data_IF_185553039646
#
_entry.id   IF_185553039646
#
_cell.length_a   1.000
_cell.length_b   1.000
_cell.length_c   1.000
_cell.angle_alpha   90.00
_cell.angle_beta   90.00
_cell.angle_gamma   90.00
#
_symmetry.space_group_name_H-M   'P 1'
#
loop_
_entity.id
_entity.type
_entity.pdbx_description
1 polymer ?
#
# COMPACT_ATOMS: atom_id res chain seq x y z
N UNK A 1 15.26 32.60 9.01
CA UNK A 1 14.50 32.29 7.75
C UNK A 1 13.63 30.71 8.36
N UNK A 2 12.06 30.96 8.23
CA UNK A 2 11.51 29.76 8.60
C UNK A 2 11.53 29.34 7.24
N UNK A 3 11.94 27.62 7.47
CA UNK A 3 11.58 26.23 6.29
C UNK A 3 10.18 25.76 6.28
N UNK A 4 9.36 26.32 5.55
CA UNK A 4 8.32 25.55 5.23
C UNK A 4 8.28 24.66 4.42
N UNK A 5 8.00 23.33 4.80
CA UNK A 5 6.84 22.04 3.77
C UNK A 5 6.88 21.27 4.62
N UNK A 6 5.89 21.00 4.73
CA UNK A 6 4.58 19.78 4.99
C UNK A 6 5.54 18.45 4.26
N UNK A 7 5.75 17.47 5.15
CA UNK A 7 5.66 16.14 4.78
C UNK A 7 4.22 15.36 5.56
N UNK A 8 3.40 15.92 4.60
CA UNK A 8 2.11 14.99 4.32
C UNK A 8 2.54 13.45 4.22
N UNK A 9 2.22 12.66 4.95
CA UNK A 9 2.10 11.54 4.89
C UNK A 9 1.68 10.91 3.70
N UNK A 10 2.87 9.95 3.18
CA UNK A 10 2.28 9.30 1.66
C UNK A 10 1.41 8.51 1.18
N UNK A 11 0.27 7.92 2.86
CA UNK A 11 -1.03 7.60 2.57
C UNK A 11 -1.99 8.69 1.68
N UNK A 12 -2.33 10.02 1.83
CA UNK A 12 -2.38 11.06 0.75
C UNK A 12 -2.52 10.70 -0.74
N UNK A 13 -1.51 10.40 -1.49
CA UNK A 13 -1.23 10.61 -3.32
C UNK A 13 -1.32 9.51 -3.53
N UNK A 14 -1.27 8.17 -3.02
CA UNK A 14 -1.19 6.67 -3.96
C UNK A 14 -2.99 6.05 -3.98
N UNK A 15 -3.94 6.88 -3.43
CA UNK A 15 -5.43 6.46 -3.24
C UNK A 15 -6.24 7.28 -4.20
N UNK A 16 -5.60 8.46 -4.83
CA UNK A 16 -6.50 9.11 -5.76
C UNK A 16 -6.81 8.41 -7.39
N UNK A 17 -6.18 7.82 -7.73
CA UNK A 17 -6.65 7.98 -8.93
C UNK A 17 -7.96 6.47 -8.70
N UNK A 18 -8.30 5.61 -7.93
CA UNK A 18 -9.15 4.66 -8.38
C UNK A 18 -10.60 4.71 -7.35
N UNK A 19 -10.57 5.91 -6.59
CA UNK A 19 -11.43 6.63 -5.63
C UNK A 19 -11.61 5.44 -4.73
N UNK A 20 -10.34 4.78 -3.68
CA UNK A 20 -10.47 3.83 -2.65
C UNK A 20 -10.13 4.95 -1.57
N UNK A 21 -10.44 4.09 -0.12
CA UNK A 21 -9.66 5.09 1.01
C UNK A 21 -9.09 4.13 1.66
N UNK A 22 -8.54 5.05 2.59
CA UNK A 22 -7.65 4.63 3.65
C UNK A 22 -8.21 3.27 4.36
N UNK A 23 -9.64 2.82 4.04
CA UNK A 23 -10.19 1.94 5.10
C UNK A 23 -10.45 1.00 4.15
N UNK A 24 -10.96 1.01 2.94
CA UNK A 24 -10.67 0.22 1.64
C UNK A 24 -9.06 -0.55 2.01
N UNK A 25 -7.82 0.23 2.26
CA UNK A 25 -6.39 -0.47 2.09
C UNK A 25 -6.15 -1.15 3.54
N UNK A 26 -6.94 -0.68 4.67
CA UNK A 26 -6.84 -1.37 5.97
C UNK A 26 -7.75 -2.64 5.53
N UNK A 27 -8.91 -2.88 5.15
CA UNK A 27 -9.46 -3.92 4.98
C UNK A 27 -8.93 -4.84 4.16
N UNK A 28 -8.35 -4.66 3.11
CA UNK A 28 -7.46 -4.77 1.94
C UNK A 28 -6.14 -5.70 2.78
N UNK A 29 -5.57 -4.97 3.26
CA UNK A 29 -4.17 -5.62 4.15
C UNK A 29 -4.19 -6.59 4.95
N UNK A 30 -5.64 -6.41 5.94
CA UNK A 30 -5.78 -7.13 7.08
C UNK A 30 -6.87 -8.53 7.34
N UNK A 31 -7.60 -8.33 5.56
CA UNK A 31 -8.65 -9.37 5.56
C UNK A 31 -8.00 -10.09 4.27
N UNK A 32 -7.03 -9.80 3.22
CA UNK A 32 -6.98 -10.02 1.54
C UNK A 32 -6.01 -11.48 1.83
N UNK A 33 -5.21 -11.88 1.22
CA UNK A 33 -4.81 -12.99 0.82
C UNK A 33 -3.37 -12.35 0.19
N UNK A 34 -2.16 -12.84 0.38
CA UNK A 34 -0.65 -12.75 -0.33
C UNK A 34 -0.74 -13.50 -1.28
N UNK A 35 -0.86 -12.56 -2.96
CA UNK A 35 -0.98 -13.77 -4.04
C UNK A 35 0.80 -13.44 -4.21
N UNK A 36 1.44 -12.62 -4.65
CA UNK A 36 2.68 -13.10 -5.07
C UNK A 36 3.67 -12.00 -4.07
N UNK A 37 4.68 -12.52 -4.10
CA UNK A 37 6.02 -11.83 -3.53
C UNK A 37 6.92 -11.47 -4.22
N UNK A 38 7.22 -10.21 -4.95
CA UNK A 38 8.26 -9.72 -5.75
C UNK A 38 9.44 -9.35 -4.80
N UNK A 39 10.79 -10.58 -5.40
CA UNK A 39 12.32 -10.16 -4.98
C UNK A 39 12.94 -9.28 -5.21
N UNK A 40 13.55 -7.93 -5.21
CA UNK A 40 14.48 -7.32 -5.60
C UNK A 40 15.85 -7.68 -5.68
N UNK A 41 16.48 -8.51 -7.07
CA UNK A 41 18.04 -9.21 -6.39
C UNK A 41 19.26 -8.56 -5.88
N UNK A 42 18.81 -6.91 -6.25
CA UNK A 42 19.67 -5.96 -5.89
C UNK A 42 19.48 -5.43 -4.87
N UNK A 43 17.89 -5.35 -4.30
CA UNK A 43 18.11 -4.55 -3.14
C UNK A 43 17.87 -5.10 -2.24
N UNK A 44 17.74 -6.64 -1.64
CA UNK A 44 17.23 -7.03 -0.86
C UNK A 44 15.76 -6.82 -0.04
N UNK A 45 15.19 -5.85 -1.33
CA UNK A 45 13.68 -5.31 -0.60
C UNK A 45 12.69 -6.78 -1.44
N UNK A 46 12.14 -7.24 -0.59
CA UNK A 46 10.43 -8.18 -1.00
C UNK A 46 8.86 -7.12 -1.31
N UNK A 47 8.82 -7.28 -2.42
CA UNK A 47 7.28 -6.25 -2.07
C UNK A 47 6.35 -7.75 -2.59
N UNK A 48 5.16 -7.56 -1.53
CA UNK A 48 4.62 -8.23 -1.65
C UNK A 48 2.85 -7.58 -1.94
N UNK A 49 2.39 -8.45 -2.50
CA UNK A 49 1.11 -8.14 -3.66
C UNK A 49 0.14 -8.71 -2.75
N UNK A 50 -0.92 -8.38 -2.14
CA UNK A 50 -2.10 -8.52 -1.54
C UNK A 50 -3.39 -8.31 -1.75
N UNK A 51 -4.29 -9.52 -2.14
CA UNK A 51 -5.34 -8.98 -2.56
C UNK A 51 -6.69 -9.46 -1.97
N UNK A 52 -7.37 -8.80 -2.04
CA UNK A 52 -8.59 -8.54 -1.09
C UNK A 52 -9.79 -7.84 -1.63
N UNK A 53 -10.37 -7.59 -0.92
CA UNK A 53 -11.71 -6.32 -0.70
C UNK A 53 -11.77 -5.03 -0.83
N UNK A 54 -12.35 -3.97 -1.31
CA UNK A 54 -12.58 -2.52 -0.75
C UNK A 54 -13.72 -3.22 0.34
N UNK A 55 -14.71 -1.98 1.10
CA UNK A 55 -15.84 -2.11 2.01
C UNK A 55 -17.10 -2.03 1.12
N UNK A 56 -17.06 -1.82 -0.02
CA UNK A 56 -17.78 -1.70 -1.21
C UNK A 56 -17.98 -3.03 -1.83
N UNK A 57 -17.14 -3.79 -1.34
CA UNK A 57 -17.01 -5.38 -2.26
C UNK A 57 -16.19 -5.62 -3.87
N UNK A 58 -15.77 -4.45 -4.32
CA UNK A 58 -14.81 -4.25 -5.31
C UNK A 58 -13.66 -4.92 -4.76
N UNK A 59 -13.22 -5.48 -5.82
CA UNK A 59 -11.55 -6.18 -5.65
C UNK A 59 -10.66 -5.54 -6.29
N UNK A 60 -9.11 -5.59 -4.91
CA UNK A 60 -8.27 -4.56 -5.57
C UNK A 60 -6.98 -5.04 -4.93
N UNK A 61 -5.66 -4.69 -5.67
CA UNK A 61 -4.73 -5.45 -4.93
C UNK A 61 -3.82 -4.04 -4.07
N UNK A 62 -3.20 -4.52 -3.11
CA UNK A 62 -2.17 -3.62 -2.29
C UNK A 62 -0.68 -4.20 -2.64
N UNK A 63 0.16 -3.11 -3.06
CA UNK A 63 1.63 -4.16 -2.79
C UNK A 63 2.24 -2.80 -2.08
N UNK A 64 2.76 -3.60 -1.19
CA UNK A 64 3.87 -3.40 -0.09
C UNK A 64 5.26 -3.75 0.49
N UNK A 65 5.58 -2.99 1.46
CA UNK A 65 7.06 -3.86 2.05
C UNK A 65 7.03 -3.51 3.07
N UNK A 66 8.00 -4.25 3.90
CA UNK A 66 8.37 -4.14 5.39
C UNK A 66 9.44 -3.40 5.17
N UNK A 67 9.93 -2.46 5.93
CA UNK A 67 11.46 -1.75 6.05
C UNK A 67 11.63 -2.29 7.54
N UNK A 68 13.42 -1.35 7.38
CA UNK A 68 13.84 -1.93 8.44
C UNK A 68 13.67 -2.36 9.91
N UNK A 69 12.82 -1.03 10.07
CA UNK A 69 12.34 -1.03 11.41
C UNK A 69 10.68 -1.98 11.80
N UNK A 70 11.08 -2.60 10.67
CA UNK A 70 9.52 -2.90 10.90
C UNK A 70 8.12 -2.19 10.43
N UNK A 71 8.21 -1.36 9.97
CA UNK A 71 7.11 -0.74 9.66
C UNK A 71 6.61 -0.98 8.23
N UNK A 72 5.01 -0.78 7.97
CA UNK A 72 4.19 -1.18 6.44
C UNK A 72 4.06 -0.06 5.90
N UNK A 73 5.49 -0.05 4.65
CA UNK A 73 4.73 1.12 3.99
C UNK A 73 3.83 0.52 2.33
N UNK A 74 2.81 1.14 1.75
CA UNK A 74 2.20 1.09 0.90
C UNK A 74 2.54 1.45 -0.12
N UNK A 75 3.17 1.31 -1.23
CA UNK A 75 3.55 1.61 -2.49
C UNK A 75 2.60 2.09 -3.45
N UNK A 76 1.29 1.24 -3.65
CA UNK A 76 0.52 1.70 -4.41
C UNK A 76 -0.77 0.91 -3.78
N UNK A 77 -2.00 1.07 -4.29
CA UNK A 77 -3.32 0.53 -4.36
C UNK A 77 -3.92 0.37 -5.32
N UNK A 78 -4.63 -0.37 -6.28
CA UNK A 78 -5.17 -0.44 -7.06
C UNK A 78 -6.22 -1.63 -7.64
N UNK A 79 -7.50 -1.14 -7.73
CA UNK A 79 -8.89 -2.10 -8.36
C UNK A 79 -8.28 -3.07 -9.70
N UNK A 80 -8.85 -4.32 -9.44
CA UNK A 80 -8.14 -4.97 -10.13
C UNK A 80 -9.46 -5.70 -11.31
#
# INVERSE_FOLDING_TARGET
MPVQSLSRPAAEQHVEDDNLTILDLENIILTGRIVERQKDRQRHETKIVIRGRTLDGREAEAVVKVGPSGALYVITVYLV
#
